data_IF_475399430508
#
_entry.id   IF_475399430508
#
_cell.length_a   1.000
_cell.length_b   1.000
_cell.length_c   1.000
_cell.angle_alpha   90.00
_cell.angle_beta   90.00
_cell.angle_gamma   90.00
#
_symmetry.space_group_name_H-M   'P 1'
#
loop_
_entity.id
_entity.type
_entity.pdbx_description
1 polymer ?
#
# COMPACT_ATOMS: atom_id res chain seq x y z
N UNK A 1 -0.93 -20.91 -0.94
CA UNK A 1 -0.45 -19.59 -0.79
C UNK A 1 0.21 -19.80 0.51
N UNK A 2 1.41 -19.13 0.04
CA UNK A 2 2.51 -18.94 1.53
C UNK A 2 3.06 -16.89 1.15
N UNK A 3 1.68 -16.51 2.60
CA UNK A 3 2.27 -15.42 2.82
C UNK A 3 3.02 -15.40 3.70
N UNK A 4 4.33 -15.19 3.07
CA UNK A 4 5.46 -14.93 4.19
C UNK A 4 5.34 -13.84 4.69
N UNK A 5 5.34 -13.28 6.02
CA UNK A 5 6.17 -11.96 6.56
C UNK A 5 7.21 -12.43 7.29
N UNK A 6 8.46 -11.89 6.36
CA UNK A 6 9.45 -11.99 6.79
C UNK A 6 9.65 -10.53 7.75
N UNK A 7 10.03 -10.80 8.96
CA UNK A 7 10.68 -10.35 10.32
C UNK A 7 11.41 -8.79 10.19
N UNK A 8 10.68 -8.24 11.02
CA UNK A 8 11.33 -6.76 11.61
C UNK A 8 12.52 -7.63 12.79
N UNK A 9 13.77 -7.91 12.52
CA UNK A 9 15.05 -8.50 13.04
C UNK A 9 15.46 -6.74 13.85
N UNK A 10 14.57 -6.72 15.12
CA UNK A 10 15.40 -5.55 16.13
C UNK A 10 15.04 -4.45 15.99
N UNK A 11 13.69 -3.32 16.60
CA UNK A 11 13.71 -2.48 16.97
C UNK A 11 13.83 -1.25 15.70
N UNK A 12 12.80 -0.95 14.97
CA UNK A 12 12.62 -0.23 14.26
C UNK A 12 11.53 0.04 12.59
N UNK A 13 11.43 -1.30 12.16
CA UNK A 13 11.93 -1.02 10.83
C UNK A 13 9.66 -1.54 10.39
N UNK A 14 9.12 -0.25 9.51
CA UNK A 14 7.69 -0.70 8.88
C UNK A 14 7.85 -1.14 7.19
N UNK A 15 9.18 -2.35 7.05
CA UNK A 15 9.15 -2.82 5.64
C UNK A 15 8.18 -3.82 5.62
N UNK A 16 7.05 -4.08 4.94
CA UNK A 16 6.30 -4.45 4.09
C UNK A 16 7.13 -5.72 3.02
N UNK A 17 7.07 -7.45 3.04
CA UNK A 17 7.39 -8.35 2.17
C UNK A 17 6.68 -8.96 1.74
N UNK A 18 6.35 -9.34 0.27
CA UNK A 18 5.26 -9.94 0.01
C UNK A 18 5.88 -11.25 -0.66
N UNK A 19 5.46 -12.41 -0.94
CA UNK A 19 6.29 -12.72 -2.35
C UNK A 19 4.96 -14.31 -2.38
N UNK A 20 4.69 -14.18 -4.12
CA UNK A 20 4.05 -15.09 -4.16
C UNK A 20 5.15 -15.17 -6.20
N UNK A 21 5.36 -16.71 -6.18
CA UNK A 21 5.91 -17.00 -7.33
C UNK A 21 5.28 -16.44 -8.81
N UNK A 22 6.05 -15.83 -9.57
CA UNK A 22 7.08 -14.96 -10.00
C UNK A 22 7.96 -13.98 -9.00
N UNK A 23 6.48 -13.42 -8.49
CA UNK A 23 6.96 -11.87 -7.79
C UNK A 23 7.43 -12.13 -6.56
N UNK A 24 8.36 -10.65 -6.16
CA UNK A 24 8.17 -10.44 -4.84
C UNK A 24 7.51 -8.39 -4.93
N UNK A 25 7.09 -8.37 -3.63
CA UNK A 25 7.06 -7.10 -3.54
C UNK A 25 6.76 -6.33 -2.33
N UNK A 26 7.18 -5.21 -2.10
CA UNK A 26 8.15 -4.86 -0.56
C UNK A 26 7.46 -3.18 -0.68
N UNK A 27 6.94 -2.77 0.41
CA UNK A 27 6.58 -1.68 0.71
C UNK A 27 7.42 -0.99 2.00
N UNK A 28 7.75 0.03 1.70
CA UNK A 28 8.52 0.62 2.91
C UNK A 28 8.62 2.25 3.11
N UNK A 29 8.72 2.93 4.26
CA UNK A 29 8.42 4.50 4.68
C UNK A 29 9.77 4.82 4.22
N UNK A 30 10.34 6.08 3.22
CA UNK A 30 11.40 6.57 3.30
C UNK A 30 12.49 6.66 4.48
N UNK A 31 11.90 6.55 6.12
CA UNK A 31 12.76 6.46 6.86
C UNK A 31 13.53 5.23 7.05
N UNK A 32 12.80 4.14 6.36
CA UNK A 32 13.43 3.04 6.13
C UNK A 32 14.42 2.11 5.55
N UNK A 33 15.49 3.36 4.42
CA UNK A 33 16.37 3.25 4.09
C UNK A 33 17.41 2.15 4.41
N UNK A 34 18.05 3.33 5.38
CA UNK A 34 18.75 2.25 6.42
C UNK A 34 18.65 0.66 6.29
N UNK A 35 17.95 0.34 6.49
CA UNK A 35 17.28 -1.48 7.14
C UNK A 35 17.09 -1.88 5.65
N UNK A 36 16.20 -1.24 4.79
CA UNK A 36 16.46 -2.10 3.24
C UNK A 36 18.01 -2.60 3.17
N UNK A 37 19.10 -1.82 3.65
CA UNK A 37 20.34 -2.22 2.93
C UNK A 37 20.85 -3.69 3.77
N UNK A 38 19.96 -3.99 4.24
CA UNK A 38 20.28 -5.09 5.37
C UNK A 38 19.48 -6.30 4.51
N UNK A 39 18.73 -6.50 4.00
CA UNK A 39 17.88 -7.43 3.09
C UNK A 39 18.53 -7.76 2.46
N UNK A 40 18.48 -9.29 1.18
CA UNK A 40 19.16 -9.46 0.00
C UNK A 40 17.96 -8.91 -0.93
N UNK A 41 17.27 -9.00 -1.01
CA UNK A 41 16.06 -8.54 -2.04
C UNK A 41 16.78 -6.54 -2.43
N UNK A 42 17.32 -6.18 -1.74
CA UNK A 42 17.83 -4.61 -1.38
C UNK A 42 18.83 -4.60 -2.65
N UNK A 43 19.16 -5.70 -3.28
CA UNK A 43 20.29 -5.89 -4.58
C UNK A 43 19.68 -6.11 -5.61
N UNK A 44 17.99 -6.58 -5.82
CA UNK A 44 17.62 -6.88 -6.97
C UNK A 44 17.37 -5.81 -7.94
N UNK A 45 17.54 -6.05 -8.86
CA UNK A 45 17.01 -5.16 -10.48
C UNK A 45 15.10 -5.22 -9.78
N UNK A 46 14.72 -4.32 -10.33
CA UNK A 46 13.34 -3.89 -9.64
C UNK A 46 12.47 -2.48 -10.40
N UNK A 47 11.05 -2.61 -10.19
CA UNK A 47 10.66 -1.35 -11.13
C UNK A 47 9.90 -0.95 -9.22
N UNK A 48 10.32 0.36 -9.33
CA UNK A 48 9.74 1.31 -8.09
C UNK A 48 9.01 1.94 -8.42
N UNK A 49 7.68 2.51 -7.17
CA UNK A 49 6.50 3.34 -7.60
C UNK A 49 7.36 4.45 -6.35
N UNK A 50 7.37 5.66 -6.46
CA UNK A 50 8.03 6.84 -5.14
C UNK A 50 6.21 6.97 -4.85
N UNK A 51 5.97 7.32 -3.82
CA UNK A 51 5.13 7.99 -3.58
C UNK A 51 4.88 8.60 -1.93
N UNK A 52 4.06 10.19 -2.34
CA UNK A 52 3.57 10.93 -1.51
C UNK A 52 2.71 12.10 -1.53
N UNK A 53 1.89 12.29 -0.80
CA UNK A 53 0.73 12.83 -0.37
C UNK A 53 -0.02 12.52 -2.59
N UNK A 54 -0.67 13.15 -3.27
CA UNK A 54 -1.08 12.74 -4.40
C UNK A 54 -0.24 12.22 -5.89
N UNK A 55 1.35 12.50 -5.55
CA UNK A 55 2.32 11.98 -5.92
C UNK A 55 2.63 10.98 -6.39
N UNK A 56 2.79 10.53 -7.77
CA UNK A 56 3.82 9.32 -7.90
C UNK A 56 5.16 9.25 -9.01
N UNK A 57 5.82 8.91 -8.67
CA UNK A 57 6.95 8.79 -9.69
C UNK A 57 7.09 7.06 -9.74
N UNK A 58 7.19 6.98 -11.60
CA UNK A 58 7.80 5.40 -11.84
C UNK A 58 9.01 5.43 -11.78
N UNK A 59 9.67 4.33 -11.55
CA UNK A 59 11.61 4.01 -12.20
C UNK A 59 11.73 2.93 -12.00
N UNK A 60 12.56 2.71 -12.70
CA UNK A 60 13.45 1.20 -12.50
C UNK A 60 15.02 1.15 -12.28
N UNK A 61 15.21 0.21 -11.81
CA UNK A 61 16.63 -0.06 -11.04
C UNK A 61 17.26 -1.35 -11.83
N UNK A 62 18.16 -0.60 -12.98
CA UNK A 62 18.74 -2.20 -14.15
C UNK A 62 20.06 -1.56 -14.35
N UNK A 63 21.23 -2.92 -13.65
CA UNK A 63 22.57 -2.09 -13.41
C UNK A 63 23.14 -1.39 -12.28
N UNK A 64 22.25 -1.38 -11.35
CA UNK A 64 22.30 -1.15 -9.68
C UNK A 64 21.37 -1.63 -8.65
N UNK A 65 21.79 -1.98 -7.03
CA UNK A 65 20.99 -2.03 -6.82
C UNK A 65 19.71 -1.08 -6.47
N UNK A 66 18.61 -1.72 -6.42
CA UNK A 66 17.48 -0.64 -6.13
C UNK A 66 17.92 0.06 -4.48
N UNK A 67 18.14 -0.42 -3.59
CA UNK A 67 18.77 0.84 -2.14
C UNK A 67 19.45 1.28 -2.43
N UNK A 68 20.44 1.23 -3.47
CA UNK A 68 21.23 2.37 -4.06
C UNK A 68 20.16 3.57 -4.63
N UNK A 69 19.69 3.18 -6.17
CA UNK A 69 18.63 3.88 -6.72
C UNK A 69 17.60 4.85 -5.57
N UNK A 70 16.97 4.05 -4.48
CA UNK A 70 16.54 4.92 -3.99
C UNK A 70 17.05 5.63 -3.22
N UNK A 71 18.41 5.27 -2.43
CA UNK A 71 19.39 6.63 -2.18
C UNK A 71 19.45 7.79 -2.39
N UNK A 72 20.00 7.56 -4.05
CA UNK A 72 20.03 8.90 -4.81
C UNK A 72 18.90 9.52 -4.99
N UNK A 73 17.86 8.95 -5.19
CA UNK A 73 16.31 9.73 -5.42
C UNK A 73 16.20 10.73 -4.08
N UNK A 74 16.31 9.84 -2.83
CA UNK A 74 16.00 10.57 -1.54
C UNK A 74 17.00 11.60 -1.13
N UNK A 75 18.13 11.90 -1.89
CA UNK A 75 19.00 13.02 -1.78
C UNK A 75 18.76 13.82 -2.50
N UNK A 76 17.93 14.22 -3.68
CA UNK A 76 17.33 15.14 -4.54
C UNK A 76 16.40 15.92 -3.94
N UNK A 77 16.65 16.91 -4.06
CA UNK A 77 15.12 18.24 -3.72
C UNK A 77 14.15 17.87 -4.27
N UNK A 78 13.82 17.87 -5.43
CA UNK A 78 12.66 17.55 -5.83
C UNK A 78 12.05 16.39 -5.83
N UNK A 79 12.77 15.52 -5.01
CA UNK A 79 12.23 14.12 -4.22
C UNK A 79 11.98 14.37 -2.46
N UNK A 80 11.49 15.59 -2.33
CA UNK A 80 11.83 15.45 -0.92
C UNK A 80 10.21 15.26 -0.58
N UNK A 81 9.14 14.95 -1.85
CA UNK A 81 7.93 15.03 -1.67
C UNK A 81 7.57 13.05 -0.99
N UNK A 82 8.71 12.78 -1.37
CA UNK A 82 8.62 11.26 -1.07
C UNK A 82 8.54 10.76 0.22
N UNK A 83 7.10 9.97 0.98
CA UNK A 83 6.89 9.47 2.10
C UNK A 83 6.88 8.10 2.55
N UNK A 84 7.11 7.20 0.92
CA UNK A 84 7.07 5.69 1.04
C UNK A 84 7.43 5.61 -0.46
N UNK A 85 7.67 4.24 -0.45
CA UNK A 85 8.08 3.21 -1.88
C UNK A 85 7.59 2.32 -2.13
N UNK A 86 7.17 1.32 -3.25
CA UNK A 86 6.48 0.25 -3.42
C UNK A 86 7.75 0.03 -4.30
N UNK A 87 7.94 -1.42 -4.21
CA UNK A 87 8.70 -1.58 -5.51
C UNK A 87 8.90 -3.57 -5.74
N UNK A 88 8.64 -3.73 -6.83
CA UNK A 88 8.61 -5.51 -6.97
C UNK A 88 9.34 -5.36 -7.94
N UNK A 89 10.02 -6.87 -7.93
CA UNK A 89 11.05 -7.51 -8.60
C UNK A 89 10.86 -8.68 -8.76
N UNK A 90 11.44 -9.83 -9.57
CA UNK A 90 11.40 -11.28 -9.33
C UNK A 90 12.21 -11.86 -8.13
N UNK A 91 11.42 -12.75 -7.53
CA UNK A 91 11.67 -13.74 -6.45
C UNK A 91 13.19 -14.28 -6.30
N UNK A 92 13.43 -14.56 -7.97
CA UNK A 92 14.79 -15.30 -8.20
C UNK A 92 15.84 -14.27 -8.48
N UNK A 93 15.39 -12.95 -8.14
CA UNK A 93 16.47 -11.66 -8.51
C UNK A 93 16.56 -11.78 -10.19
N UNK A 94 16.66 -12.01 -10.61
CA UNK A 94 16.96 -12.30 -12.33
C UNK A 94 15.89 -11.47 -12.87
N UNK A 95 15.91 -10.20 -13.12
CA UNK A 95 15.50 -9.15 -14.26
C UNK A 95 16.28 -8.49 -15.20
N UNK A 96 16.10 -9.09 -16.35
CA UNK A 96 17.32 -7.94 -17.42
C UNK A 96 16.90 -6.41 -17.34
N UNK A 97 17.56 -5.92 -18.23
CA UNK A 97 16.79 -4.54 -18.66
C UNK A 97 15.92 -4.03 -19.48
N UNK A 98 15.69 -5.30 -19.93
CA UNK A 98 14.34 -5.32 -21.18
C UNK A 98 13.48 -5.82 -19.88
N UNK A 99 13.69 -6.85 -19.46
CA UNK A 99 12.71 -6.76 -18.31
C UNK A 99 12.06 -5.87 -17.95
N UNK A 100 12.71 -4.91 -16.96
CA UNK A 100 13.05 -3.35 -16.34
C UNK A 100 12.37 -2.42 -17.13
N UNK A 101 12.33 -2.51 -18.24
CA UNK A 101 12.35 -1.34 -19.43
C UNK A 101 10.80 -1.30 -19.55
N UNK A 102 10.45 -2.49 -20.04
CA UNK A 102 8.91 -3.13 -20.21
C UNK A 102 8.16 -3.15 -18.98
N UNK A 103 8.52 -3.26 -18.05
CA UNK A 103 7.77 -3.38 -16.85
C UNK A 103 7.52 -1.97 -16.34
N UNK A 104 8.48 -0.94 -16.38
CA UNK A 104 8.47 0.63 -16.06
C UNK A 104 7.69 1.11 -17.10
N UNK A 105 7.66 0.64 -18.61
CA UNK A 105 6.85 1.54 -19.38
C UNK A 105 5.71 1.29 -19.19
N UNK A 106 5.33 -0.30 -18.50
CA UNK A 106 3.68 -0.47 -18.56
C UNK A 106 2.83 0.11 -17.42
N UNK A 107 3.28 0.18 -16.24
CA UNK A 107 3.31 0.76 -15.66
C UNK A 107 3.22 2.15 -15.24
N UNK A 108 4.02 3.09 -15.92
CA UNK A 108 3.94 4.53 -16.58
C UNK A 108 2.44 4.67 -17.29
N UNK A 109 2.52 3.49 -18.46
CA UNK A 109 0.88 3.59 -19.18
C UNK A 109 -0.02 3.24 -17.91
N UNK A 110 -0.51 2.45 -17.47
CA UNK A 110 -1.25 2.30 -16.14
C UNK A 110 -1.31 3.20 -15.55
N UNK A 111 -0.74 4.29 -15.14
CA UNK A 111 -0.48 5.33 -14.22
C UNK A 111 -1.48 6.35 -15.54
N UNK A 112 -0.99 6.81 -16.41
CA UNK A 112 -1.59 7.74 -17.39
C UNK A 112 -2.83 7.19 -17.91
N UNK A 113 -3.49 5.74 -18.09
CA UNK A 113 -4.80 5.67 -18.42
C UNK A 113 -5.91 5.34 -16.89
N UNK A 114 -4.91 5.06 -16.21
CA UNK A 114 -6.11 4.47 -14.90
C UNK A 114 -5.93 5.28 -13.89
N UNK A 115 -4.70 6.16 -13.63
CA UNK A 115 -4.37 6.95 -12.15
C UNK A 115 -5.22 8.43 -12.11
N UNK A 116 -6.28 8.81 -10.74
CA UNK A 116 -5.90 10.07 -10.45
C UNK A 116 -4.99 11.00 -10.42
N UNK A 117 -3.71 10.25 -9.81
CA UNK A 117 -2.79 10.98 -9.17
C UNK A 117 -1.49 11.61 -10.16
N UNK A 118 -1.17 12.59 -9.59
CA UNK A 118 -0.28 13.33 -10.35
C UNK A 118 1.32 12.77 -10.60
N UNK A 119 1.08 12.23 -11.89
CA UNK A 119 2.33 11.58 -12.29
C UNK A 119 3.64 12.23 -12.43
N UNK A 120 4.62 12.34 -12.12
CA UNK A 120 5.81 13.18 -11.97
C UNK A 120 7.25 12.70 -12.88
N UNK A 121 6.52 11.61 -13.99
CA UNK A 121 7.72 10.92 -14.78
C UNK A 121 7.31 11.96 -15.78
N UNK A 122 8.85 12.75 -16.07
CA UNK A 122 9.23 13.33 -17.43
C UNK A 122 9.30 12.65 -18.87
N UNK A 123 9.32 11.15 -18.51
CA UNK A 123 9.41 10.52 -20.13
C UNK A 123 8.14 9.25 -19.60
N UNK A 124 8.12 8.49 -21.06
CA UNK A 124 6.99 7.38 -21.15
C UNK A 124 8.31 5.80 -20.42
N UNK A 125 9.17 5.94 -19.88
CA UNK A 125 10.13 4.94 -19.63
C UNK A 125 11.16 4.43 -20.49
N UNK A 126 11.98 3.91 -20.45
CA UNK A 126 13.29 3.13 -21.73
C UNK A 126 12.54 2.43 -22.63
N UNK A 127 13.07 1.69 -23.86
CA UNK A 127 12.39 0.94 -24.54
C UNK A 127 13.64 0.50 -24.72
N UNK A 128 13.59 -1.25 -24.85
CA UNK A 128 15.12 -2.73 -25.06
C UNK A 128 13.78 -3.45 -25.94
N UNK A 129 14.99 -3.81 -26.82
CA UNK A 129 14.02 -5.09 -27.15
C UNK A 129 13.61 -5.99 -26.31
N UNK A 130 12.11 -6.78 -26.31
CA UNK A 130 11.67 -8.02 -25.36
C UNK A 130 11.38 -9.00 -26.47
N UNK A 131 11.72 -10.32 -26.42
CA UNK A 131 11.29 -11.13 -26.99
C UNK A 131 9.97 -11.84 -26.14
N UNK A 132 9.21 -12.47 -27.09
CA UNK A 132 7.90 -12.72 -26.65
C UNK A 132 7.86 -13.94 -25.56
N UNK A 133 8.75 -14.54 -25.23
CA UNK A 133 8.73 -15.82 -24.18
C UNK A 133 8.98 -14.56 -23.12
N UNK A 134 10.06 -13.52 -23.02
CA UNK A 134 10.40 -12.91 -22.06
C UNK A 134 9.49 -12.01 -21.55
N UNK A 135 8.73 -11.38 -22.38
CA UNK A 135 7.50 -10.68 -22.56
C UNK A 135 6.13 -11.19 -21.50
N UNK A 136 6.05 -12.71 -22.07
CA UNK A 136 4.93 -13.14 -21.46
C UNK A 136 5.61 -13.26 -20.20
N UNK A 137 6.99 -13.55 -19.79
CA UNK A 137 7.16 -14.16 -18.33
C UNK A 137 6.93 -12.58 -17.30
N UNK A 138 7.39 -11.57 -17.85
CA UNK A 138 7.78 -10.11 -17.50
C UNK A 138 5.77 -9.35 -17.33
N UNK A 139 4.92 -10.42 -18.09
CA UNK A 139 3.31 -9.77 -17.81
C UNK A 139 3.18 -10.93 -16.91
N UNK A 140 2.90 -12.06 -16.48
CA UNK A 140 3.23 -13.02 -15.33
C UNK A 140 3.53 -12.35 -14.08
N UNK A 141 4.68 -11.70 -13.96
CA UNK A 141 5.11 -10.70 -13.23
C UNK A 141 4.38 -9.89 -12.28
N UNK A 142 4.01 -9.17 -13.82
CA UNK A 142 3.10 -7.88 -13.41
C UNK A 142 1.88 -8.04 -12.84
N UNK A 143 1.23 -9.25 -13.24
CA UNK A 143 0.23 -9.56 -13.23
C UNK A 143 0.02 -10.06 -11.58
N UNK A 144 0.88 -11.10 -11.48
CA UNK A 144 0.98 -11.90 -10.29
C UNK A 144 1.21 -10.35 -8.82
N UNK A 145 2.18 -9.45 -9.12
CA UNK A 145 2.01 -8.28 -8.53
C UNK A 145 0.76 -7.40 -7.45
N UNK A 146 0.27 -7.21 -9.00
CA UNK A 146 -0.59 -6.73 -8.97
C UNK A 146 -2.40 -7.36 -7.76
N UNK A 147 -2.29 -8.80 -8.31
CA UNK A 147 -3.17 -9.87 -6.92
C UNK A 147 -2.93 -9.40 -6.18
N UNK A 148 -1.14 -9.46 -5.08
CA UNK A 148 -0.53 -9.05 -4.31
C UNK A 148 -1.38 -7.52 -3.57
N UNK A 149 -0.93 -6.55 -4.56
CA UNK A 149 -1.79 -5.42 -4.07
C UNK A 149 -2.74 -5.39 -3.81
N UNK A 150 -4.03 -6.09 -4.52
CA UNK A 150 -5.32 -6.02 -4.22
C UNK A 150 -5.78 -7.06 -2.78
N UNK A 151 -5.18 -7.73 -3.45
CA UNK A 151 -5.81 -9.17 -2.28
C UNK A 151 -5.18 -8.72 -0.91
N UNK A 152 -3.64 -8.65 -0.87
CA UNK A 152 -3.28 -8.61 0.58
C UNK A 152 -2.76 -7.11 0.85
N UNK A 153 -1.90 -6.30 0.05
CA UNK A 153 -1.52 -4.62 0.02
C UNK A 153 -2.41 -3.85 0.47
N UNK A 154 -3.44 -4.10 0.16
CA UNK A 154 -4.85 -2.98 0.70
C UNK A 154 -4.52 -1.69 -0.09
N UNK A 155 -3.12 -2.00 -0.82
CA UNK A 155 -2.70 -0.48 -1.13
C UNK A 155 -3.09 0.06 -2.43
N UNK A 156 -3.67 1.62 -2.52
CA UNK A 156 -4.31 1.98 -3.61
C UNK A 156 -3.35 2.62 -4.51
N UNK A 157 -2.59 2.08 -5.52
CA UNK A 157 -1.78 2.10 -6.56
C UNK A 157 -1.84 3.35 -7.19
N UNK A 158 -2.75 3.23 -7.90
CA UNK A 158 -3.47 4.18 -8.93
C UNK A 158 -4.45 5.12 -8.59
N UNK A 159 -5.22 5.24 -7.31
CA UNK A 159 -6.04 6.17 -6.89
C UNK A 159 -7.39 5.89 -8.03
N UNK A 160 -7.59 4.84 -8.48
CA UNK A 160 -8.87 5.07 -9.80
C UNK A 160 -9.98 4.46 -9.52
N UNK A 161 -11.11 4.74 -9.79
CA UNK A 161 -12.56 5.00 -10.98
C UNK A 161 -12.99 3.37 -10.86
N UNK A 162 -13.36 3.07 -9.46
CA UNK A 162 -14.83 3.44 -9.23
C UNK A 162 -15.69 4.09 -8.73
N UNK A 163 -14.48 5.41 -8.42
CA UNK A 163 -15.35 6.90 -7.84
C UNK A 163 -15.08 8.31 -9.04
N UNK A 164 -15.12 8.01 -10.42
CA UNK A 164 -15.02 8.93 -10.96
C UNK A 164 -16.34 9.82 -10.91
N UNK A 165 -17.51 9.64 -10.09
CA UNK A 165 -18.35 10.27 -10.08
C UNK A 165 -17.39 10.94 -8.48
N UNK A 166 -17.75 12.09 -8.25
CA UNK A 166 -17.28 12.89 -7.55
C UNK A 166 -18.19 11.66 -6.32
N UNK A 167 -17.60 11.80 -5.30
CA UNK A 167 -18.42 10.25 -4.79
C UNK A 167 -19.39 11.72 -4.39
N UNK A 168 -20.76 11.13 -4.16
CA UNK A 168 -22.51 11.34 -4.05
C UNK A 168 -22.33 11.51 -2.57
N UNK A 169 -21.71 12.39 -1.54
CA UNK A 169 -21.88 11.95 -0.39
C UNK A 169 -22.68 12.77 -0.11
N UNK A 170 -23.34 11.50 0.25
CA UNK A 170 -24.41 11.57 1.48
C UNK A 170 -24.19 12.58 2.47
N UNK A 171 -23.85 13.87 2.72
CA UNK A 171 -23.33 14.63 3.80
C UNK A 171 -24.70 14.48 5.02
N UNK A 172 -23.70 14.40 5.95
CA UNK A 172 -24.73 13.94 7.05
C UNK A 172 -25.34 15.09 7.76
N UNK A 173 -26.25 15.41 8.24
CA UNK A 173 -27.20 16.41 8.34
C UNK A 173 -26.49 16.42 9.80
N UNK A 174 -25.72 16.14 10.51
CA UNK A 174 -25.55 16.50 12.03
C UNK A 174 -23.79 16.54 11.64
N UNK A 175 -23.30 16.72 11.06
CA UNK A 175 -21.67 17.29 10.49
C UNK A 175 -20.75 16.71 11.55
N UNK A 176 -21.05 15.20 11.39
CA UNK A 176 -20.20 13.62 11.94
C UNK A 176 -20.16 13.12 10.79
N UNK A 177 -19.15 12.50 11.11
CA UNK A 177 -18.88 11.29 9.87
C UNK A 177 -19.68 9.80 10.35
N UNK A 178 -20.35 9.45 9.59
CA UNK A 178 -21.12 8.05 9.87
C UNK A 178 -21.17 7.21 9.08
N UNK A 179 -21.05 5.91 10.04
CA UNK A 179 -21.49 4.69 8.62
C UNK A 179 -22.47 3.75 9.61
N UNK A 180 -23.16 3.17 8.48
CA UNK A 180 -24.46 2.05 8.71
C UNK A 180 -24.15 0.77 8.25
N UNK A 181 -23.80 -0.62 8.94
CA UNK A 181 -23.86 -1.97 8.18
C UNK A 181 -24.48 -2.81 9.31
N UNK A 182 -24.66 -4.03 8.96
CA UNK A 182 -25.61 -4.78 9.73
C UNK A 182 -26.70 -4.12 10.80
N UNK A 183 -26.85 -3.28 10.03
CA UNK A 183 -28.42 -2.32 10.97
C UNK A 183 -27.61 -1.66 12.47
N UNK A 184 -26.55 -1.95 12.09
CA UNK A 184 -25.89 -0.70 13.32
C UNK A 184 -25.46 0.58 12.80
N UNK A 185 -25.38 1.59 13.73
CA UNK A 185 -25.18 3.22 13.05
C UNK A 185 -23.68 3.13 14.03
N UNK A 186 -22.69 3.95 13.37
CA UNK A 186 -21.52 4.65 14.43
C UNK A 186 -21.44 5.84 13.84
N UNK A 187 -20.93 6.81 14.23
CA UNK A 187 -20.34 8.31 14.33
C UNK A 187 -19.58 8.80 14.87
N UNK A 188 -18.67 9.50 14.28
CA UNK A 188 -17.42 9.78 14.91
C UNK A 188 -17.09 11.85 14.19
N UNK A 189 -16.57 12.30 15.57
CA UNK A 189 -16.41 13.74 15.04
C UNK A 189 -14.92 13.79 14.05
N UNK A 190 -14.32 13.05 13.89
CA UNK A 190 -13.39 12.78 12.95
C UNK A 190 -13.60 11.93 11.72
N UNK A 191 -12.99 11.89 10.74
CA UNK A 191 -12.65 10.49 9.80
C UNK A 191 -11.92 9.36 10.29
N UNK A 192 -10.77 9.95 10.96
CA UNK A 192 -9.75 8.87 11.45
C UNK A 192 -10.65 8.24 12.64
N UNK A 193 -11.61 9.14 13.61
CA UNK A 193 -12.36 8.56 14.87
C UNK A 193 -13.13 7.02 14.14
N UNK A 194 -13.70 7.80 13.04
CA UNK A 194 -14.57 6.75 12.42
C UNK A 194 -14.31 4.96 12.38
N UNK A 195 -12.93 5.41 11.38
CA UNK A 195 -12.48 4.16 11.23
C UNK A 195 -11.55 3.16 12.54
N UNK A 196 -11.53 4.18 13.51
CA UNK A 196 -11.22 3.59 14.94
C UNK A 196 -12.38 2.61 15.75
N UNK A 197 -13.18 3.41 15.51
CA UNK A 197 -14.92 2.58 15.90
C UNK A 197 -15.65 1.92 15.44
N UNK A 198 -15.05 2.03 14.31
CA UNK A 198 -16.11 0.92 13.08
C UNK A 198 -15.11 -0.65 13.48
N UNK A 199 -14.00 -0.08 13.14
CA UNK A 199 -12.47 -1.42 13.60
C UNK A 199 -12.65 -2.21 14.99
N UNK A 200 -13.20 -1.02 16.11
CA UNK A 200 -13.35 -1.62 16.89
C UNK A 200 -14.67 -2.91 17.25
N UNK A 201 -15.77 -1.85 16.82
CA UNK A 201 -17.13 -2.77 16.66
C UNK A 201 -17.03 -3.72 16.15
N UNK A 202 -15.99 -4.04 15.25
CA UNK A 202 -15.88 -5.12 14.32
C UNK A 202 -15.59 -6.20 15.20
N UNK A 203 -14.54 -6.25 16.12
CA UNK A 203 -14.24 -6.85 17.09
C UNK A 203 -15.03 -7.64 18.06
N UNK A 204 -16.17 -7.13 18.19
CA UNK A 204 -17.10 -7.02 19.27
C UNK A 204 -18.35 -8.14 18.68
N UNK A 205 -18.01 -8.00 17.13
CA UNK A 205 -19.06 -8.80 16.22
C UNK A 205 -18.36 -10.33 16.20
N UNK A 206 -18.81 -11.22 16.59
CA UNK A 206 -18.36 -12.63 16.09
C UNK A 206 -18.45 -13.32 15.11
N UNK A 207 -19.48 -12.30 14.06
CA UNK A 207 -19.26 -12.84 12.53
C UNK A 207 -17.95 -12.09 11.93
N UNK A 208 -17.76 -11.53 12.33
CA UNK A 208 -16.28 -10.87 11.63
C UNK A 208 -14.56 -11.24 12.49
N UNK A 209 -14.80 -11.27 13.86
CA UNK A 209 -13.22 -11.46 14.20
C UNK A 209 -12.59 -12.56 13.74
N UNK A 210 -12.78 -13.29 13.45
CA UNK A 210 -12.13 -14.75 12.69
C UNK A 210 -11.48 -14.37 11.46
N UNK A 211 -11.81 -13.78 10.64
CA UNK A 211 -11.46 -13.39 9.69
C UNK A 211 -10.71 -12.27 9.68
N UNK A 212 -10.90 -11.12 10.71
CA UNK A 212 -9.86 -10.15 11.02
C UNK A 212 -8.81 -10.31 11.94
N UNK A 213 -8.91 -11.79 12.39
CA UNK A 213 -7.49 -11.96 13.16
C UNK A 213 -6.68 -12.46 11.78
N UNK A 214 -7.05 -12.99 10.41
CA UNK A 214 -6.27 -13.28 9.34
C UNK A 214 -5.79 -11.89 8.40
N UNK A 215 -6.42 -10.79 9.25
CA UNK A 215 -5.77 -9.85 8.66
C UNK A 215 -4.56 -8.76 9.32
N UNK A 216 -4.57 -9.68 11.09
CA UNK A 216 -3.93 -8.80 11.75
C UNK A 216 -2.01 -9.20 11.70
N UNK A 217 -0.82 -8.38 11.56
CA UNK A 217 0.40 -9.03 11.58
C UNK A 217 0.71 -8.53 12.67
N UNK A 218 1.83 -9.64 13.42
CA UNK A 218 2.22 -9.65 14.39
C UNK A 218 2.99 -8.65 15.34
N UNK A 219 3.39 -7.74 14.09
CA UNK A 219 4.12 -6.09 14.26
C UNK A 219 3.39 -4.83 14.24
N UNK A 220 3.83 -3.61 14.06
CA UNK A 220 2.82 -2.67 14.34
C UNK A 220 2.52 -2.68 12.63
N UNK A 221 0.79 -1.36 12.89
CA UNK A 221 0.19 -2.13 11.46
C UNK A 221 0.85 -0.34 11.04
N UNK A 222 0.76 -0.76 9.72
CA UNK A 222 1.34 0.19 8.37
C UNK A 222 0.07 0.77 7.43
N UNK A 223 0.69 1.80 6.58
CA UNK A 223 0.20 2.25 6.20
C UNK A 223 -1.04 1.32 4.59
N UNK A 224 -0.60 0.08 4.48
CA UNK A 224 -0.68 -1.19 3.89
C UNK A 224 -1.27 -2.08 4.72
N UNK A 225 -0.28 -2.68 5.66
CA UNK A 225 -1.42 -3.34 6.86
C UNK A 225 -2.03 -2.63 7.73
N UNK A 226 -3.38 -2.23 8.36
CA UNK A 226 -3.74 -1.53 8.37
C UNK A 226 -3.92 -2.33 10.51
N UNK A 227 -3.87 -3.30 10.45
CA UNK A 227 -4.13 -3.80 12.02
C UNK A 227 -2.63 -4.85 12.26
N UNK A 228 -2.33 -4.38 13.34
CA UNK A 228 -0.94 -5.01 13.41
C UNK A 228 -1.34 -5.35 15.67
N UNK A 229 -0.07 -6.26 16.21
CA UNK A 229 0.05 -6.30 17.41
C UNK A 229 0.09 -5.52 18.41
N UNK A 230 1.40 -4.69 17.62
CA UNK A 230 2.24 -3.75 18.11
C UNK A 230 1.64 -2.19 17.90
N UNK A 231 2.15 -1.23 18.67
CA UNK A 231 1.42 0.11 18.54
C UNK A 231 2.51 0.84 17.64
N UNK A 232 2.00 1.24 16.01
CA UNK A 232 3.29 2.06 15.28
C UNK A 232 3.33 3.37 16.09
N UNK A 233 4.52 3.72 16.01
CA UNK A 233 4.90 5.43 16.05
C UNK A 233 5.62 6.11 14.83
N UNK A 234 5.10 7.72 15.06
CA UNK A 234 6.10 8.15 13.79
C UNK A 234 6.52 9.58 14.74
N UNK A 235 7.90 9.68 14.80
CA UNK A 235 8.77 10.85 15.73
C UNK A 235 7.90 10.88 16.65
N UNK A 236 8.12 9.83 17.46
CA UNK A 236 7.54 9.50 19.12
C UNK A 236 6.39 10.23 19.18
N UNK A 237 5.53 10.06 18.38
CA UNK A 237 3.92 10.08 18.15
C UNK A 237 3.39 8.92 17.90
N UNK A 238 2.28 8.58 18.25
CA UNK A 238 1.13 7.20 18.18
C UNK A 238 0.73 7.58 16.72
N UNK A 239 0.82 6.67 15.73
CA UNK A 239 0.11 6.75 14.45
C UNK A 239 -0.90 5.98 14.24
N UNK A 240 -0.98 5.21 15.05
CA UNK A 240 -2.29 3.84 15.50
C UNK A 240 -2.88 4.22 16.48
N UNK A 241 -3.95 3.18 16.72
CA UNK A 241 -5.11 3.35 17.95
C UNK A 241 -5.49 2.11 18.31
N UNK A 242 -5.63 1.82 19.81
CA UNK A 242 -6.36 0.19 20.49
C UNK A 242 -7.47 -0.03 19.81
N UNK A 243 -7.78 -0.71 19.07
CA UNK A 243 -9.06 -1.46 18.95
C UNK A 243 -9.74 -3.03 19.15
N UNK A 244 -8.77 -3.54 19.67
CA UNK A 244 -9.31 -4.61 20.80
C UNK A 244 -7.85 -4.80 21.41
N UNK A 245 -8.09 -6.19 22.17
CA UNK A 245 -7.15 -6.32 23.43
C UNK A 245 -5.72 -6.98 22.80
N UNK A 246 -4.56 -6.80 22.57
CA UNK A 246 -3.31 -6.57 22.01
C UNK A 246 -3.39 -6.62 20.23
N UNK A 247 -4.21 -5.73 19.77
CA UNK A 247 -4.67 -5.26 18.77
C UNK A 247 -5.18 -3.59 17.89
N UNK A 248 -4.11 -3.07 17.71
CA UNK A 248 -3.99 -2.12 17.16
C UNK A 248 -4.16 -1.65 16.04
N UNK A 249 -5.15 -0.20 15.24
CA UNK A 249 -5.05 0.20 13.62
C UNK A 249 -4.08 1.28 13.33
N UNK A 250 -3.74 1.65 12.20
CA UNK A 250 -3.21 2.58 12.08
C UNK A 250 -4.04 3.49 11.28
N UNK A 251 -3.26 4.88 11.90
CA UNK A 251 -4.59 5.99 11.93
C UNK A 251 -4.13 7.02 11.35
N UNK A 252 -3.27 7.10 10.99
CA UNK A 252 -2.43 8.60 10.10
C UNK A 252 -2.72 8.43 8.77
N UNK A 253 -3.88 8.72 8.44
CA UNK A 253 -4.23 8.87 6.98
C UNK A 253 -4.79 10.27 6.90
N UNK A 254 -5.03 10.68 5.67
CA UNK A 254 -6.04 11.70 5.41
C UNK A 254 -7.11 11.27 5.35
N UNK A 255 -8.32 12.39 5.14
CA UNK A 255 -9.67 12.09 4.86
C UNK A 255 -9.71 11.35 4.05
N UNK A 256 -9.75 10.84 2.72
CA UNK A 256 -9.94 10.64 1.75
C UNK A 256 -9.67 9.27 2.19
N UNK A 257 -8.12 8.80 2.57
CA UNK A 257 -7.47 7.57 3.12
C UNK A 257 -8.50 6.83 3.64
N UNK A 258 -8.75 8.04 4.64
CA UNK A 258 -9.77 7.19 5.52
C UNK A 258 -10.81 6.06 4.62
N UNK A 259 -11.67 6.98 4.55
CA UNK A 259 -12.95 6.45 3.60
C UNK A 259 -12.63 5.38 2.64
N UNK A 260 -11.33 5.13 2.23
CA UNK A 260 -10.64 4.28 1.34
C UNK A 260 -10.52 3.51 2.28
N UNK A 261 -9.97 3.10 2.90
CA UNK A 261 -9.53 2.22 3.93
C UNK A 261 -10.80 1.08 4.48
N UNK A 262 -12.11 2.31 5.22
CA UNK A 262 -12.69 1.64 5.20
C UNK A 262 -13.57 1.01 4.51
N UNK A 263 -13.99 1.12 3.28
CA UNK A 263 -14.53 0.91 1.92
C UNK A 263 -13.87 -0.68 2.20
N UNK A 264 -12.54 -0.40 1.49
CA UNK A 264 -11.58 -1.69 1.08
C UNK A 264 -12.00 -2.89 2.50
N UNK A 265 -11.73 -2.70 3.59
CA UNK A 265 -11.79 -3.33 5.05
C UNK A 265 -13.08 -4.26 5.03
N UNK A 266 -14.39 -3.19 4.73
CA UNK A 266 -15.38 -3.59 4.50
C UNK A 266 -15.55 -4.80 3.26
N UNK A 267 -15.13 -4.57 2.03
CA UNK A 267 -15.04 -5.41 0.77
C UNK A 267 -14.81 -6.41 1.00
N UNK A 268 -13.71 -6.33 2.06
CA UNK A 268 -12.55 -7.60 2.51
C UNK A 268 -13.58 -8.64 3.13
N UNK A 269 -14.32 -7.93 4.19
CA UNK A 269 -15.35 -9.08 5.10
C UNK A 269 -16.39 -9.15 4.32
N UNK A 270 -16.77 -8.60 3.26
CA UNK A 270 -17.83 -8.79 2.38
C UNK A 270 -19.36 -8.12 3.55
N UNK A 271 -18.94 -7.08 3.84
CA UNK A 271 -19.81 -6.03 4.46
C UNK A 271 -20.76 -4.81 3.48
N UNK A 272 -21.69 -4.73 3.63
CA UNK A 272 -22.25 -4.07 3.09
C UNK A 272 -22.46 -2.71 3.80
N UNK A 273 -21.37 -1.38 3.31
CA UNK A 273 -21.67 -0.51 4.39
C UNK A 273 -22.17 0.78 3.39
N UNK A 274 -23.19 1.85 4.44
CA UNK A 274 -23.11 2.78 4.11
C UNK A 274 -22.63 3.98 4.32
N UNK A 275 -22.09 5.07 4.18
CA UNK A 275 -20.95 6.06 4.82
C UNK A 275 -21.09 7.81 4.10
N UNK A 276 -21.76 7.97 5.72
CA UNK A 276 -22.31 9.87 5.47
C UNK A 276 -20.94 10.46 5.63
N UNK A 277 -20.66 11.49 4.98
CA UNK A 277 -19.34 12.09 5.12
C UNK A 277 -19.89 13.94 5.70
N UNK A 278 -18.75 14.39 6.34
CA UNK A 278 -18.54 15.64 6.81
C UNK A 278 -17.40 16.21 5.91
#
# INVERSE_FOLDING_TARGET
MKQIFIFSDTQKDNISYFEREPAILVSMSRSDLPYLKEQDFANYPAVYVLIGGNKRYVGQAAGQSISLRLSQHFLKEDKAWVESVLFFARADGKMSKADTDYLERRLIQDFQEKSDYELMNSTTGNSSYIDKLQKAQSDQLYDTVFEIIDEIANIDLFGTSEDNETPTYEYSSSGQYEIEYDKKQLSSKSARGLLVDFVSQLFTDAKYNEQLQELIVDETPSFAMILGRKPSMYNGRPNSAKVADGVWVYANFNKKNVRIKIEKLARQLGIPVKIKWN
#
